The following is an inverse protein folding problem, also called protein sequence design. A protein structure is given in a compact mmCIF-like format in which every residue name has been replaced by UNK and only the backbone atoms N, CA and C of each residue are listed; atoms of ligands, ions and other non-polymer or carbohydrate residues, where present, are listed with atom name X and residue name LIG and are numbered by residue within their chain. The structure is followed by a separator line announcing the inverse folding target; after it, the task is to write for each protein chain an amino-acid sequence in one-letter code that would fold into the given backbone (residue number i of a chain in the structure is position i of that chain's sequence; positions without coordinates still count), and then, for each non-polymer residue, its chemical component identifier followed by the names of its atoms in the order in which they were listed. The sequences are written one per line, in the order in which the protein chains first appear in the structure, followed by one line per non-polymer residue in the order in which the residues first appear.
data_IF_457176350148
#
_entry.id   IF_457176350148
#
_cell.length_a   1.000
_cell.length_b   1.000
_cell.length_c   1.000
_cell.angle_alpha   90.00
_cell.angle_beta   90.00
_cell.angle_gamma   90.00
#
_symmetry.space_group_name_H-M   'P 1'
#
loop_
_entity.id
_entity.type
_entity.pdbx_description
1 polymer ?
#
# COMPACT_ATOMS: atom_id res chain seq x y z
N UNK A 1 -24.04 -11.46 -12.23
CA UNK A 1 -22.44 -11.05 -11.39
C UNK A 1 -22.06 -10.15 -11.66
N UNK A 2 -21.44 -9.77 -10.55
CA UNK A 2 -20.71 -9.16 -10.72
C UNK A 2 -19.07 -8.68 -10.64
N UNK A 3 -17.75 -8.12 -10.74
CA UNK A 3 -16.68 -7.67 -10.81
C UNK A 3 -16.14 -6.51 -9.72
N UNK A 4 -14.86 -7.22 -8.80
CA UNK A 4 -14.27 -6.06 -8.57
C UNK A 4 -13.17 -5.68 -9.00
N UNK A 5 -13.21 -4.62 -9.34
CA UNK A 5 -12.39 -3.59 -9.96
C UNK A 5 -10.75 -3.86 -8.87
N UNK A 6 -9.83 -3.50 -9.64
CA UNK A 6 -8.62 -3.15 -8.61
C UNK A 6 -8.74 -1.75 -7.30
N UNK A 7 -9.88 -0.98 -7.66
CA UNK A 7 -10.02 0.26 -7.51
C UNK A 7 -10.92 -0.06 -5.58
N UNK A 8 -11.27 -1.84 -5.80
CA UNK A 8 -12.37 -1.83 -4.80
C UNK A 8 -13.84 -1.66 -5.74
N UNK A 9 -14.32 -0.78 -6.67
CA UNK A 9 -15.65 -0.50 -7.00
C UNK A 9 -16.25 -2.16 -7.45
N UNK A 10 -17.22 -2.04 -7.52
CA UNK A 10 -17.73 -2.84 -7.70
C UNK A 10 -18.61 -2.83 -8.91
N UNK A 11 -18.54 -3.55 -10.23
CA UNK A 11 -19.50 -3.09 -11.55
C UNK A 11 -19.79 -4.63 -12.27
N UNK A 12 -20.92 -4.40 -13.06
CA UNK A 12 -21.43 -5.52 -13.78
C UNK A 12 -20.72 -6.59 -14.37
N UNK A 13 -20.49 -7.77 -14.69
CA UNK A 13 -19.72 -8.09 -15.18
C UNK A 13 -19.95 -8.21 -16.59
N UNK A 14 -19.26 -8.11 -17.84
CA UNK A 14 -18.98 -8.34 -19.13
C UNK A 14 -18.20 -9.05 -20.12
N UNK A 15 -18.72 -9.59 -20.78
CA UNK A 15 -17.89 -10.91 -21.31
C UNK A 15 -17.07 -9.90 -22.84
N UNK A 16 -18.03 -9.41 -22.77
CA UNK A 16 -16.92 -8.47 -23.99
C UNK A 16 -15.64 -8.08 -23.94
N UNK A 17 -15.37 -7.63 -22.33
CA UNK A 17 -14.06 -7.04 -22.17
C UNK A 17 -13.12 -8.35 -21.98
N UNK A 18 -13.37 -9.84 -22.11
CA UNK A 18 -12.73 -10.62 -22.17
C UNK A 18 -12.44 -10.86 -23.47
N UNK A 19 -13.64 -11.04 -24.30
CA UNK A 19 -13.76 -11.38 -26.17
C UNK A 19 -12.84 -10.14 -26.19
N UNK A 20 -12.43 -8.86 -26.02
CA UNK A 20 -11.83 -8.03 -26.46
C UNK A 20 -10.32 -7.76 -26.35
N UNK A 21 -9.80 -8.75 -25.08
CA UNK A 21 -8.32 -8.61 -24.47
C UNK A 21 -8.07 -9.74 -25.36
N UNK A 22 -8.89 -11.20 -25.55
CA UNK A 22 -8.06 -12.18 -26.24
C UNK A 22 -8.15 -11.99 -27.64
N UNK A 23 -8.79 -11.03 -28.57
CA UNK A 23 -8.51 -10.55 -29.51
C UNK A 23 -7.24 -9.57 -29.68
N UNK A 24 -7.05 -8.91 -29.28
CA UNK A 24 -5.86 -8.15 -28.76
C UNK A 24 -4.51 -8.98 -28.80
N UNK A 25 -4.51 -9.90 -27.87
CA UNK A 25 -3.45 -11.06 -27.41
C UNK A 25 -3.53 -11.76 -28.81
N UNK A 26 -4.97 -12.42 -29.56
CA UNK A 26 -4.65 -13.34 -30.71
C UNK A 26 -3.72 -12.37 -32.04
N UNK A 27 -4.58 -11.28 -32.29
CA UNK A 27 -3.75 -10.18 -33.35
C UNK A 27 -2.44 -10.55 -33.13
N UNK A 28 -1.75 -9.88 -32.17
CA UNK A 28 -0.56 -9.62 -31.85
C UNK A 28 0.46 -10.69 -31.76
N UNK A 29 -0.41 -12.25 -31.27
CA UNK A 29 -0.07 -13.97 -31.54
C UNK A 29 0.50 -13.65 -33.15
N UNK A 30 -0.37 -13.25 -33.75
CA UNK A 30 -0.54 -13.80 -35.82
C UNK A 30 -2.15 -15.06 -35.41
N UNK A 31 -2.20 -15.17 -34.60
CA UNK A 31 -3.65 -16.26 -33.93
C UNK A 31 -5.00 -16.17 -34.16
N UNK A 32 -4.73 -14.77 -35.24
CA UNK A 32 -6.92 -14.10 -34.85
C UNK A 32 -8.01 -14.79 -35.62
N UNK A 33 -8.51 -15.80 -34.92
CA UNK A 33 -9.56 -16.15 -35.52
C UNK A 33 -11.17 -16.23 -34.39
N UNK A 34 -11.86 -15.38 -34.93
CA UNK A 34 -12.92 -15.37 -34.61
C UNK A 34 -13.73 -15.86 -33.78
N UNK A 35 -14.43 -16.97 -34.35
CA UNK A 35 -14.69 -18.51 -33.40
C UNK A 35 -13.99 -19.32 -32.75
N UNK A 36 -12.63 -18.90 -32.27
CA UNK A 36 -11.84 -19.38 -31.65
C UNK A 36 -11.81 -18.48 -30.26
N UNK A 37 -11.71 -17.21 -30.91
CA UNK A 37 -12.02 -16.22 -29.82
C UNK A 37 -12.85 -16.59 -29.10
N UNK A 38 -14.47 -16.35 -30.05
CA UNK A 38 -15.76 -16.65 -28.83
C UNK A 38 -16.05 -17.93 -27.86
N UNK A 39 -15.00 -18.97 -28.60
CA UNK A 39 -15.01 -20.21 -28.15
C UNK A 39 -14.23 -20.11 -26.91
N UNK A 40 -13.24 -19.38 -26.59
CA UNK A 40 -12.35 -19.01 -25.84
C UNK A 40 -13.21 -18.30 -24.36
N UNK A 41 -13.85 -17.26 -24.98
CA UNK A 41 -14.28 -16.94 -24.59
C UNK A 41 -15.69 -17.11 -23.78
N UNK A 42 -16.15 -18.37 -23.95
CA UNK A 42 -17.20 -18.67 -23.54
C UNK A 42 -16.63 -19.97 -22.20
N UNK A 43 -15.59 -20.23 -22.59
CA UNK A 43 -15.14 -21.31 -21.68
C UNK A 43 -14.81 -20.43 -20.44
N UNK A 44 -13.94 -19.64 -20.59
CA UNK A 44 -13.69 -18.42 -19.68
C UNK A 44 -15.26 -18.34 -18.75
N UNK A 45 -15.86 -17.86 -19.38
CA UNK A 45 -16.96 -17.53 -18.72
C UNK A 45 -17.89 -19.01 -17.85
N UNK A 46 -17.78 -19.71 -18.20
CA UNK A 46 -18.18 -21.18 -17.73
C UNK A 46 -17.11 -21.68 -16.71
N UNK A 47 -16.02 -21.48 -16.43
CA UNK A 47 -14.94 -21.71 -15.62
C UNK A 47 -15.60 -20.34 -14.50
N UNK A 48 -15.83 -19.44 -14.54
CA UNK A 48 -15.95 -18.34 -13.72
C UNK A 48 -17.28 -18.60 -13.29
N UNK A 49 -18.32 -18.84 -13.94
CA UNK A 49 -19.69 -19.45 -13.35
C UNK A 49 -19.87 -20.53 -12.61
N UNK A 50 -18.75 -21.21 -12.71
CA UNK A 50 -18.01 -22.79 -11.55
C UNK A 50 -17.76 -22.18 -10.37
N UNK A 51 -17.53 -21.35 -9.85
CA UNK A 51 -16.80 -20.78 -8.90
C UNK A 51 -17.81 -20.49 -7.68
N UNK A 52 -18.96 -20.44 -8.51
CA UNK A 52 -20.57 -20.02 -7.51
C UNK A 52 -20.23 -18.88 -6.78
N UNK A 53 -19.23 -17.86 -6.84
CA UNK A 53 -18.83 -16.98 -6.10
C UNK A 53 -20.14 -15.86 -6.77
N UNK A 54 -20.74 -14.77 -6.00
CA UNK A 54 -21.26 -13.58 -6.24
C UNK A 54 -20.61 -12.29 -7.13
N UNK A 55 -19.59 -12.03 -6.88
CA UNK A 55 -18.59 -11.09 -7.01
C UNK A 55 -17.28 -11.95 -7.64
N UNK A 56 -16.49 -11.75 -8.34
CA UNK A 56 -15.04 -12.12 -9.07
C UNK A 56 -14.43 -11.02 -9.03
N UNK A 57 -13.13 -11.56 -8.75
CA UNK A 57 -11.88 -10.27 -8.33
C UNK A 57 -11.67 -10.26 -9.96
N UNK A 58 -11.01 -9.47 -10.36
CA UNK A 58 -10.67 -8.82 -11.49
C UNK A 58 -9.21 -10.35 -11.87
N UNK A 59 -8.45 -10.26 -11.06
CA UNK A 59 -7.22 -11.24 -10.94
C UNK A 59 -7.73 -12.33 -11.61
N UNK A 60 -9.01 -12.83 -10.70
CA UNK A 60 -9.60 -13.99 -10.71
C UNK A 60 -9.79 -14.34 -12.45
N UNK A 61 -9.99 -13.74 -13.19
CA UNK A 61 -10.98 -12.97 -14.05
C UNK A 61 -9.70 -13.38 -15.10
N UNK A 62 -8.22 -12.57 -14.65
CA UNK A 62 -7.07 -13.02 -15.48
C UNK A 62 -6.58 -13.85 -15.89
N UNK A 63 -7.02 -14.54 -14.67
CA UNK A 63 -5.90 -15.95 -14.23
C UNK A 63 -6.60 -17.03 -14.94
N UNK A 64 -8.07 -17.39 -15.04
CA UNK A 64 -8.57 -17.92 -15.95
C UNK A 64 -9.04 -17.81 -17.22
N UNK A 65 -8.54 -16.44 -17.75
CA UNK A 65 -7.95 -16.38 -19.21
C UNK A 65 -6.91 -17.02 -19.45
N UNK A 66 -6.22 -16.66 -18.52
CA UNK A 66 -4.28 -17.39 -19.08
C UNK A 66 -4.59 -18.83 -18.92
N UNK A 67 -5.32 -19.63 -17.97
CA UNK A 67 -5.36 -20.83 -17.86
C UNK A 67 -5.93 -21.66 -19.04
N UNK A 68 -7.39 -20.76 -19.33
CA UNK A 68 -7.98 -21.36 -20.53
C UNK A 68 -7.14 -21.66 -21.81
N UNK A 69 -6.16 -20.69 -22.24
CA UNK A 69 -5.50 -20.48 -23.65
C UNK A 69 -4.91 -21.24 -23.14
N UNK A 70 -4.24 -21.69 -22.22
CA UNK A 70 -2.87 -23.23 -21.92
C UNK A 70 -3.81 -24.00 -22.61
N UNK A 71 -4.84 -24.67 -21.65
CA UNK A 71 -5.47 -25.61 -22.08
C UNK A 71 -6.12 -25.81 -23.43
N UNK A 72 -6.76 -24.80 -24.64
CA UNK A 72 -6.79 -24.91 -25.61
C UNK A 72 -5.72 -24.89 -26.66
N UNK A 73 -4.45 -25.16 -26.05
CA UNK A 73 -2.74 -24.89 -26.37
C UNK A 73 -2.92 -23.73 -27.56
N UNK A 74 -3.39 -22.68 -27.28
CA UNK A 74 -3.32 -21.03 -27.53
C UNK A 74 -2.14 -20.04 -26.71
N UNK A 75 -0.85 -21.14 -27.04
CA UNK A 75 0.50 -20.90 -26.24
C UNK A 75 0.92 -19.43 -26.83
N UNK A 76 1.18 -19.08 -27.88
CA UNK A 76 1.64 -17.95 -28.32
C UNK A 76 0.68 -16.97 -27.89
N UNK A 77 -0.97 -16.87 -28.10
CA UNK A 77 -1.81 -15.92 -27.63
C UNK A 77 -1.81 -15.99 -26.14
N UNK A 78 -1.46 -16.77 -25.27
CA UNK A 78 -1.26 -16.94 -24.01
C UNK A 78 -0.29 -16.03 -23.30
N UNK A 79 0.75 -16.15 -24.29
CA UNK A 79 2.37 -15.40 -23.70
C UNK A 79 1.81 -13.96 -24.17
N UNK A 80 1.05 -13.55 -25.19
CA UNK A 80 1.02 -12.36 -25.68
C UNK A 80 -0.13 -11.50 -25.13
N UNK A 81 -0.75 -12.46 -24.53
CA UNK A 81 -2.00 -12.26 -23.34
C UNK A 81 -1.23 -11.33 -21.78
N UNK A 82 -0.35 -12.30 -21.28
CA UNK A 82 0.63 -12.03 -20.17
C UNK A 82 1.40 -10.87 -20.12
N UNK A 83 2.27 -11.10 -21.25
CA UNK A 83 2.95 -9.50 -21.96
C UNK A 83 2.16 -8.71 -21.73
N UNK A 84 1.35 -8.62 -22.44
CA UNK A 84 0.13 -7.06 -22.65
C UNK A 84 -0.53 -6.99 -20.96
N UNK A 85 0.01 -8.05 -19.83
CA UNK A 85 -1.15 -7.94 -19.11
C UNK A 85 0.05 -7.07 -17.81
N UNK A 86 1.51 -7.87 -18.07
CA UNK A 86 2.55 -7.09 -17.43
C UNK A 86 2.76 -5.77 -17.91
N UNK A 87 2.53 -5.53 -19.15
CA UNK A 87 2.84 -4.11 -19.46
C UNK A 87 2.06 -3.03 -18.78
N UNK A 88 0.66 -3.21 -19.19
CA UNK A 88 -0.27 -2.72 -18.55
C UNK A 88 0.00 -2.47 -17.29
N UNK A 89 0.28 -3.52 -16.23
CA UNK A 89 0.61 -2.96 -14.72
C UNK A 89 1.81 -2.38 -14.42
N UNK A 90 3.06 -2.78 -15.17
CA UNK A 90 3.90 -1.48 -15.12
C UNK A 90 3.38 0.13 -15.65
N UNK A 91 2.49 0.15 -16.45
CA UNK A 91 1.79 1.40 -17.17
C UNK A 91 1.40 1.85 -16.14
N UNK A 92 0.29 1.41 -15.49
CA UNK A 92 -0.50 1.83 -14.21
C UNK A 92 0.41 1.90 -13.22
N UNK A 93 1.23 1.39 -12.32
CA UNK A 93 2.55 1.79 -11.96
C UNK A 93 3.06 2.56 -11.81
N UNK A 94 3.27 3.05 -13.30
CA UNK A 94 3.85 4.35 -13.26
C UNK A 94 2.59 5.71 -13.82
N UNK A 95 1.33 5.53 -14.06
CA UNK A 95 0.44 6.65 -14.03
C UNK A 95 0.09 6.76 -13.03
N UNK A 96 -0.36 5.60 -11.47
CA UNK A 96 -0.43 5.80 -10.24
C UNK A 96 0.61 6.56 -9.33
N UNK A 97 1.74 6.68 -10.54
CA UNK A 97 2.35 7.97 -9.61
C UNK A 97 1.59 9.33 -10.34
N UNK A 98 0.75 9.52 -9.34
CA UNK A 98 0.14 11.29 -9.60
C UNK A 98 1.79 12.10 -10.04
N UNK A 99 1.84 12.91 -11.20
CA UNK A 99 3.34 13.96 -10.87
C UNK A 99 3.09 14.53 -9.79
N UNK A 100 3.88 14.47 -9.06
CA UNK A 100 4.57 15.34 -7.47
C UNK A 100 4.61 16.39 -7.68
N UNK A 101 5.47 17.09 -6.43
CA UNK A 101 6.45 17.94 -7.05
C UNK A 101 7.98 17.26 -7.74
N UNK A 102 8.25 16.36 -7.59
CA UNK A 102 9.11 15.63 -8.01
C UNK A 102 8.82 15.52 -9.28
N UNK A 103 9.66 15.77 -10.62
CA UNK A 103 9.38 15.21 -11.95
C UNK A 103 10.09 13.53 -12.53
N UNK A 104 9.69 12.92 -12.89
CA UNK A 104 10.45 11.99 -13.41
C UNK A 104 11.60 12.05 -14.26
N UNK A 105 11.88 13.36 -14.85
CA UNK A 105 12.98 13.13 -14.91
C UNK A 105 13.89 13.11 -14.34
N UNK A 106 13.53 14.18 -13.26
CA UNK A 106 14.77 14.68 -12.15
C UNK A 106 14.65 13.04 -11.23
N UNK A 107 14.06 11.97 -11.54
CA UNK A 107 13.67 11.24 -10.51
C UNK A 107 14.91 9.95 -11.18
N UNK A 108 15.10 10.16 -12.33
CA UNK A 108 15.50 9.24 -13.48
C UNK A 108 16.54 8.76 -13.49
N UNK A 109 18.17 9.71 -12.69
CA UNK A 109 19.06 9.10 -12.51
C UNK A 109 19.52 8.02 -11.22
N UNK A 110 18.56 8.66 -10.44
CA UNK A 110 18.35 7.97 -8.98
C UNK A 110 17.95 6.56 -9.12
N UNK A 111 17.13 6.01 -10.17
CA UNK A 111 16.50 5.32 -10.10
C UNK A 111 17.45 3.62 -10.48
N UNK A 112 18.61 4.18 -11.97
CA UNK A 112 20.32 3.08 -12.01
C UNK A 112 21.42 3.44 -10.89
N UNK A 113 21.25 4.87 -9.59
CA UNK A 113 22.21 4.94 -8.92
C UNK A 113 21.85 3.77 -7.72
N UNK A 114 23.49 3.07 -7.73
CA UNK A 114 23.49 2.00 -6.23
C UNK A 114 22.99 2.72 -4.89
N UNK A 115 22.70 2.02 -4.13
CA UNK A 115 22.04 2.51 -2.50
C UNK A 115 23.35 2.96 -2.12
N UNK A 116 22.96 4.03 -1.63
CA UNK A 116 24.35 4.46 -0.62
C UNK A 116 24.59 4.22 0.52
N UNK A 117 23.26 2.80 0.84
CA UNK A 117 23.91 2.32 2.49
C UNK A 117 24.79 1.19 2.25
N UNK A 118 25.96 0.67 3.28
CA UNK A 118 26.48 -0.82 3.66
C UNK A 118 25.52 -2.09 3.65
N UNK A 119 26.06 -2.61 4.20
CA UNK A 119 25.29 -3.91 4.24
C UNK A 119 24.16 -4.07 5.04
N UNK A 120 24.16 -3.57 6.04
CA UNK A 120 23.63 -2.99 7.50
C UNK A 120 22.45 -2.43 7.56
N UNK A 121 23.12 -1.17 7.03
CA UNK A 121 22.35 0.31 6.62
C UNK A 121 20.66 -0.42 5.49
N UNK A 122 21.37 -0.93 4.75
CA UNK A 122 20.13 -2.20 3.68
C UNK A 122 19.86 -2.83 3.86
N UNK A 123 19.95 -4.02 4.64
CA UNK A 123 19.28 -4.75 5.64
C UNK A 123 18.31 -3.98 7.03
N UNK A 124 18.42 -2.77 7.90
CA UNK A 124 17.87 -2.23 8.50
C UNK A 124 16.70 -1.03 7.57
N UNK A 125 17.02 -0.50 6.95
CA UNK A 125 15.86 -0.10 5.28
C UNK A 125 15.01 -0.94 5.03
N UNK A 126 15.43 -2.08 4.43
CA UNK A 126 14.85 -2.89 3.96
C UNK A 126 13.38 -3.72 4.84
N UNK A 127 13.95 -3.71 5.83
CA UNK A 127 12.94 -4.79 7.30
C UNK A 127 12.02 -3.62 7.88
N UNK A 128 12.67 -2.12 7.91
CA UNK A 128 11.61 -0.88 8.54
C UNK A 128 11.80 -0.30 8.04
N UNK A 129 11.76 0.42 7.03
CA UNK A 129 11.79 1.74 6.24
C UNK A 129 10.71 1.40 5.13
N UNK A 130 11.44 0.31 3.92
CA UNK A 130 10.99 0.21 2.58
C UNK A 130 9.16 -0.53 3.14
N UNK A 131 8.70 0.05 2.23
CA UNK A 131 7.44 -0.27 2.15
C UNK A 131 6.96 -1.10 1.18
N UNK A 132 5.87 -2.27 1.97
CA UNK A 132 5.98 -3.03 0.07
C UNK A 132 4.70 -2.62 -0.20
N UNK A 133 4.91 -2.80 -1.69
CA UNK A 133 4.07 -2.31 -2.58
C UNK A 133 3.14 -3.57 -3.63
N UNK A 134 1.98 -3.55 -3.08
CA UNK A 134 1.32 -5.01 -3.13
C UNK A 134 1.24 -4.81 -5.04
N UNK A 135 0.75 -3.92 -5.72
CA UNK A 135 0.79 -4.53 -6.70
C UNK A 135 2.29 -4.85 -7.88
N UNK A 136 3.15 -4.65 -7.35
CA UNK A 136 4.64 -4.86 -7.92
C UNK A 136 5.19 -6.08 -7.11
N UNK A 137 4.30 -6.59 -6.28
CA UNK A 137 4.83 -8.22 -5.71
C UNK A 137 6.18 -7.45 -4.85
N UNK A 138 6.73 -6.43 -4.81
CA UNK A 138 8.00 -6.09 -3.58
C UNK A 138 7.92 -5.08 -2.85
N UNK A 139 8.49 -4.79 -2.33
CA UNK A 139 9.25 -3.65 -1.74
C UNK A 139 9.68 -2.48 -1.87
N UNK A 140 9.47 -1.24 -1.58
CA UNK A 140 10.09 -0.13 -2.03
C UNK A 140 11.74 -0.12 -2.32
N UNK A 141 12.35 0.10 -3.55
CA UNK A 141 13.70 0.86 -3.71
C UNK A 141 13.59 2.08 -2.43
N UNK A 142 15.23 2.55 -2.19
CA UNK A 142 15.27 3.67 -1.49
C UNK A 142 15.36 4.95 -2.27
N UNK A 143 15.07 4.83 -3.51
CA UNK A 143 14.88 5.97 -4.28
C UNK A 143 13.49 7.04 -4.23
N UNK A 144 12.42 5.59 -4.17
CA UNK A 144 11.11 5.63 -4.23
C UNK A 144 10.89 6.17 -2.81
N UNK A 145 11.36 5.17 -1.62
CA UNK A 145 10.68 5.85 -0.23
C UNK A 145 11.44 6.92 0.32
N UNK A 146 12.49 7.88 -0.52
CA UNK A 146 12.86 9.19 -0.26
C UNK A 146 11.77 9.49 -1.29
N UNK A 147 11.44 9.59 -2.20
CA UNK A 147 10.75 10.25 -2.88
C UNK A 147 8.92 10.56 -2.36
N UNK A 148 8.53 9.34 -1.67
CA UNK A 148 7.36 9.07 -1.21
C UNK A 148 7.44 10.01 0.33
N UNK A 149 8.32 10.30 0.86
CA UNK A 149 9.00 10.98 2.01
C UNK A 149 8.55 11.98 2.03
N UNK A 150 9.67 12.69 0.73
CA UNK A 150 10.00 14.19 0.29
C UNK A 150 7.95 14.69 -0.16
N UNK A 151 8.14 13.96 -1.20
CA UNK A 151 6.84 14.67 -1.74
C UNK A 151 5.40 14.96 -0.71
N UNK A 152 5.79 13.75 0.50
CA UNK A 152 4.40 14.04 1.57
C UNK A 152 4.83 14.99 2.50
N UNK A 153 6.32 15.50 2.84
CA UNK A 153 6.74 16.00 3.28
C UNK A 153 6.55 17.90 2.76
N UNK A 154 6.89 17.92 1.42
CA UNK A 154 6.45 19.38 0.96
C UNK A 154 5.14 19.45 0.43
N UNK A 155 3.99 18.35 0.66
CA UNK A 155 2.89 18.70 0.97
C UNK A 155 2.26 19.21 1.76
N UNK A 156 2.74 19.08 3.15
CA UNK A 156 2.72 19.91 4.52
C UNK A 156 2.52 21.31 4.36
N UNK A 157 3.14 22.11 3.54
CA UNK A 157 3.83 23.39 3.22
C UNK A 157 4.23 24.03 1.61
N UNK A 158 3.79 25.09 1.43
CA UNK A 158 4.52 25.55 0.53
C UNK A 158 5.39 25.66 0.09
N UNK A 159 6.14 24.38 -1.20
CA UNK A 159 7.80 24.16 -1.51
C UNK A 159 7.94 24.73 -2.55
N UNK A 160 9.09 24.85 -3.01
CA UNK A 160 9.38 25.28 -4.42
C UNK A 160 9.94 23.92 -4.77
N UNK A 161 9.65 23.42 -6.14
CA UNK A 161 10.35 22.40 -6.85
C UNK A 161 11.99 22.44 -6.58
N UNK A 162 12.36 23.24 -6.39
CA UNK A 162 14.00 23.54 -6.48
C UNK A 162 14.74 23.02 -4.73
N UNK A 163 13.20 23.55 -3.86
CA UNK A 163 13.43 23.02 -2.38
C UNK A 163 13.32 21.58 -2.23
N UNK A 164 12.68 20.96 -3.21
CA UNK A 164 11.86 19.51 -2.87
C UNK A 164 12.88 18.91 -3.48
N UNK A 165 13.97 18.96 -5.05
CA UNK A 165 14.75 18.22 -5.65
C UNK A 165 16.12 18.37 -4.35
N UNK A 166 16.38 19.15 -4.07
CA UNK A 166 18.05 19.62 -2.41
C UNK A 166 16.97 18.93 -1.62
N UNK A 167 15.83 18.50 -0.79
CA UNK A 167 16.16 18.34 0.16
C UNK A 167 16.09 16.51 0.11
N UNK A 168 15.19 16.31 -1.48
CA UNK A 168 15.30 14.82 -2.27
C UNK A 168 16.96 14.14 -2.32
N UNK A 169 17.86 15.17 -3.08
CA UNK A 169 18.99 15.19 -3.02
C UNK A 169 20.29 14.70 -1.60
N UNK A 170 19.59 15.43 -1.01
CA UNK A 170 20.11 15.37 0.41
C UNK A 170 19.78 14.24 1.34
N UNK A 171 18.98 13.69 0.92
CA UNK A 171 18.28 12.71 1.73
C UNK A 171 18.75 11.48 1.19
N UNK A 172 18.86 11.10 -0.09
CA UNK A 172 18.94 10.18 -1.02
C UNK A 172 20.60 10.03 -1.03
N UNK A 173 21.85 10.80 -0.56
CA UNK A 173 22.93 10.13 -0.43
C UNK A 173 23.24 11.16 1.07
N UNK A 174 21.77 11.00 2.06
CA UNK A 174 22.65 10.80 3.97
C UNK A 174 22.93 11.92 4.08
N UNK A 175 23.05 12.81 3.16
CA UNK A 175 23.54 14.51 4.04
C UNK A 175 22.49 14.78 5.17
N UNK A 176 21.40 14.54 4.59
CA UNK A 176 20.17 14.91 5.52
C UNK A 176 19.20 13.88 5.86
N UNK A 177 18.39 14.11 7.27
CA UNK A 177 17.24 13.04 7.38
C UNK A 177 16.11 13.63 7.59
N UNK A 178 14.92 13.09 7.08
CA UNK A 178 13.54 13.20 7.99
C UNK A 178 14.05 12.29 9.15
N UNK A 179 12.48 12.65 9.97
CA UNK A 179 12.19 11.83 11.12
C UNK A 179 12.58 10.22 10.82
N UNK A 180 12.38 9.72 11.06
CA UNK A 180 12.37 8.11 10.86
C UNK A 180 10.91 7.61 10.83
N UNK A 181 9.66 7.99 11.40
CA UNK A 181 8.75 8.11 11.44
C UNK A 181 7.64 8.67 9.72
N UNK A 182 8.50 9.64 9.27
CA UNK A 182 8.57 10.53 7.81
C UNK A 182 8.92 9.30 6.92
N UNK A 183 10.22 8.48 7.13
CA UNK A 183 10.20 7.76 6.32
C UNK A 183 9.46 6.89 6.00
N UNK A 184 8.76 6.25 7.51
CA UNK A 184 8.29 4.70 7.31
C UNK A 184 6.80 5.74 7.05
N UNK A 185 6.01 5.90 7.45
CA UNK A 185 4.69 6.21 7.49
C UNK A 185 4.13 7.69 6.60
N UNK A 186 4.96 8.55 6.20
CA UNK A 186 4.47 9.92 5.42
C UNK A 186 4.30 9.28 3.97
N UNK A 187 3.49 9.79 3.41
CA UNK A 187 2.74 9.85 2.24
C UNK A 187 1.93 8.18 2.40
N UNK A 188 1.75 7.45 2.92
CA UNK A 188 0.81 6.27 3.45
C UNK A 188 -0.75 6.83 3.77
N UNK A 189 -1.83 6.01 3.67
CA UNK A 189 -3.15 6.15 4.75
C UNK A 189 -2.69 6.19 5.62
N UNK A 190 -1.82 5.77 6.24
CA UNK A 190 -1.76 6.09 7.80
C UNK A 190 -1.50 7.37 8.07
N UNK A 191 -0.53 8.19 7.12
CA UNK A 191 -0.27 8.99 8.19
C UNK A 191 -1.68 10.39 7.53
N UNK A 192 -1.96 10.11 6.87
CA UNK A 192 -3.70 10.50 6.32
C UNK A 192 -3.99 10.88 7.15
N UNK A 193 -5.05 9.37 8.14
CA UNK A 193 -5.77 9.14 8.45
C UNK A 193 -5.40 9.43 10.73
N UNK A 194 -4.07 8.98 10.47
CA UNK A 194 -3.39 9.23 11.86
C UNK A 194 -2.44 10.09 11.82
N UNK A 195 -2.32 11.49 11.41
CA UNK A 195 -0.79 12.27 11.34
C UNK A 195 -0.26 12.32 12.84
N UNK A 196 -0.83 11.91 13.66
CA UNK A 196 0.10 11.73 15.15
C UNK A 196 1.20 10.97 14.97
N UNK A 197 0.55 10.19 14.66
CA UNK A 197 1.87 9.09 13.45
C UNK A 197 3.03 8.83 13.13
N UNK A 198 3.11 10.15 12.92
CA UNK A 198 4.81 10.81 12.53
C UNK A 198 5.13 11.15 13.26
N UNK A 199 4.51 11.08 15.02
CA UNK A 199 5.16 11.66 15.85
C UNK A 199 6.31 10.56 15.79
N UNK A 200 7.29 10.53 16.61
CA UNK A 200 8.12 9.40 17.79
C UNK A 200 7.37 9.74 18.88
N UNK A 201 7.77 10.33 19.57
CA UNK A 201 7.74 10.61 20.90
C UNK A 201 6.86 12.10 21.32
N UNK A 202 5.61 11.69 22.22
CA UNK A 202 5.13 12.71 22.93
C UNK A 202 5.54 12.66 24.50
N UNK A 203 4.37 13.47 25.28
CA UNK A 203 4.96 13.73 26.43
C UNK A 203 3.43 14.36 27.21
N UNK A 204 2.72 13.32 28.32
CA UNK A 204 1.55 13.96 29.34
C UNK A 204 1.98 13.80 30.42
N UNK A 205 0.85 14.70 31.28
CA UNK A 205 0.80 15.10 32.47
C UNK A 205 -0.64 13.73 32.57
N UNK A 206 -0.73 13.27 33.72
CA UNK A 206 -1.78 12.68 34.45
C UNK A 206 -2.16 13.85 35.47
N UNK A 207 -2.95 14.38 35.17
CA UNK A 207 -3.90 15.72 35.98
C UNK A 207 -5.39 15.53 35.90
N UNK A 208 -5.63 14.76 35.35
CA UNK A 208 -6.97 14.96 34.74
C UNK A 208 -7.39 13.02 34.08
N UNK A 209 -8.46 12.71 34.52
CA UNK A 209 -9.03 11.41 33.94
C UNK A 209 -8.73 11.69 32.10
N UNK A 210 -9.27 12.62 31.81
CA UNK A 210 -8.87 12.92 29.87
C UNK A 210 -7.33 12.43 29.19
N UNK A 211 -6.71 12.67 30.02
CA UNK A 211 -5.02 12.33 30.07
C UNK A 211 -4.62 10.94 29.69
N UNK A 212 -5.01 10.08 30.31
CA UNK A 212 -5.38 8.77 29.83
C UNK A 212 -6.07 8.14 28.46
N UNK A 213 -6.86 8.82 27.65
CA UNK A 213 -7.77 8.88 26.69
C UNK A 213 -6.32 9.27 25.45
N UNK A 214 -6.00 10.29 26.09
CA UNK A 214 -4.80 10.81 25.12
C UNK A 214 -3.11 10.01 24.98
N UNK A 215 -2.93 9.02 26.01
CA UNK A 215 -1.80 8.67 26.79
C UNK A 215 -2.31 7.16 25.74
N UNK A 216 -3.89 6.66 25.85
CA UNK A 216 -3.31 5.71 25.35
C UNK A 216 -3.47 5.52 23.54
N UNK A 217 -4.66 6.65 23.17
CA UNK A 217 -4.55 7.35 21.55
C UNK A 217 -2.86 7.27 21.23
N UNK A 218 -2.66 7.57 21.99
CA UNK A 218 -0.62 7.81 20.83
C UNK A 218 0.01 6.70 20.98
N UNK A 219 -0.07 5.67 22.38
CA UNK A 219 0.74 4.50 22.30
C UNK A 219 -0.03 3.76 20.87
N UNK A 220 -1.33 3.89 21.05
CA UNK A 220 -2.05 2.87 19.69
C UNK A 220 -1.84 3.28 18.33
N UNK A 221 -1.21 4.67 18.37
CA UNK A 221 -0.79 5.32 16.71
C UNK A 221 0.98 4.78 16.85
N UNK A 222 0.95 4.25 17.92
CA UNK A 222 2.77 4.25 17.89
C UNK A 222 3.83 5.06 18.45
N UNK A 223 3.23 6.26 18.66
CA UNK A 223 4.20 7.17 19.17
C UNK A 223 4.76 6.40 20.86
N UNK A 224 5.39 6.29 21.42
CA UNK A 224 6.34 6.61 22.81
C UNK A 224 6.12 7.93 23.68
N UNK A 225 5.00 7.42 24.29
CA UNK A 225 4.59 8.30 25.60
C UNK A 225 5.45 8.42 27.22
N UNK A 226 6.09 9.68 27.58
CA UNK A 226 6.34 9.93 28.74
C UNK A 226 5.14 10.54 29.10
N UNK A 227 5.05 9.88 30.79
CA UNK A 227 4.03 10.10 31.31
C UNK A 227 5.00 11.33 33.08
N UNK A 228 3.78 11.95 33.26
CA UNK A 228 4.59 12.58 34.81
C UNK A 228 3.42 12.15 35.69
N UNK A 229 3.54 11.93 36.92
CA UNK A 229 2.66 11.68 37.69
C UNK A 229 3.05 12.48 38.99
N UNK A 230 3.00 13.58 39.26
CA UNK A 230 3.77 14.20 41.20
C UNK A 230 2.70 13.97 41.77
N UNK A 231 3.10 14.42 43.17
CA UNK A 231 2.17 14.23 44.14
C UNK A 231 0.96 15.74 43.82
N UNK A 232 1.37 17.41 43.51
CA UNK A 232 0.75 17.96 43.01
C UNK A 232 -0.11 17.94 41.70
N UNK A 233 0.19 16.48 40.59
CA UNK A 233 -1.05 16.27 39.61
C UNK A 233 -1.87 15.40 39.97
N UNK A 234 -1.51 14.24 41.31
CA UNK A 234 -2.23 13.21 41.51
C UNK A 234 -3.78 13.88 42.18
N UNK A 235 -3.28 14.72 43.06
CA UNK A 235 -3.94 15.97 43.66
C UNK A 235 -5.16 16.48 43.24
N UNK A 236 -5.01 16.38 41.74
CA UNK A 236 -6.02 17.45 41.06
C UNK A 236 -7.16 16.52 40.55
N UNK A 237 -6.79 15.07 40.73
CA UNK A 237 -7.43 13.79 40.15
C UNK A 237 -8.72 13.85 40.92
N UNK A 238 -10.21 13.44 40.58
CA UNK A 238 -11.06 12.84 41.35
C UNK A 238 -10.83 11.95 42.63
N UNK A 239 -10.93 12.18 43.63
CA UNK A 239 -10.71 11.06 44.84
C UNK A 239 -11.32 9.67 44.53
N UNK A 240 -10.77 8.60 44.67
CA UNK A 240 -11.17 7.33 44.30
C UNK A 240 -11.99 6.98 45.17
N UNK A 241 -12.89 6.72 44.16
CA UNK A 241 -14.23 5.97 44.91
C UNK A 241 -13.83 4.64 45.82
N UNK A 242 -14.17 4.83 47.29
CA UNK A 242 -14.10 3.53 48.19
C UNK A 242 -15.05 2.68 48.37
N UNK A 243 -16.04 2.55 47.43
CA UNK A 243 -17.50 1.56 47.41
C UNK A 243 -17.45 0.48 46.05
N UNK A 244 -16.02 1.01 45.35
CA UNK A 244 -15.85 -0.03 44.39
C UNK A 244 -15.72 -1.83 44.48
N UNK A 245 -16.49 -2.37 44.53
CA UNK A 245 -16.40 -3.82 44.64
C UNK A 245 -15.54 -4.32 43.74
N UNK A 246 -14.56 -5.43 43.73
CA UNK A 246 -13.43 -5.67 42.28
C UNK A 246 -14.23 -7.63 42.58
N UNK A 247 -14.75 -7.47 41.38
CA UNK A 247 -15.11 -9.28 41.10
C UNK A 247 -14.23 -9.52 39.88
N UNK A 248 -13.34 -10.55 40.86
CA UNK A 248 -12.84 -11.74 40.00
C UNK A 248 -13.41 -12.52 39.07
N UNK A 249 -13.38 -12.24 37.65
CA UNK A 249 -13.66 -13.51 36.89
C UNK A 249 -12.92 -14.14 36.62
N UNK A 250 -12.99 -15.53 36.62
CA UNK A 250 -12.12 -16.43 36.45
C UNK A 250 -12.14 -16.52 34.97
N UNK A 251 -11.39 -16.63 33.94
CA UNK A 251 -10.99 -16.25 32.30
C UNK A 251 -11.62 -18.05 32.21
N UNK A 252 -12.60 -18.07 31.73
CA UNK A 252 -12.66 -19.62 31.20
C UNK A 252 -11.91 -19.68 29.68
N UNK A 253 -10.95 -20.49 29.52
CA UNK A 253 -10.53 -20.51 28.04
C UNK A 253 -11.42 -20.77 27.54
N UNK A 254 -11.46 -20.04 26.12
CA UNK A 254 -12.42 -20.42 24.82
C UNK A 254 -12.03 -22.00 24.55
N UNK A 255 -13.39 -22.33 24.53
CA UNK A 255 -13.27 -24.11 24.17
C UNK A 255 -12.50 -24.14 22.65
N UNK A 256 -12.06 -24.78 22.42
CA UNK A 256 -10.94 -25.18 21.18
C UNK A 256 -12.00 -25.43 19.72
#
# INVERSE_FOLDING_TARGET
MNVRKRSGKVVPFNAEFISRAISLASAAAGEHDEEEIASITQAVTEKLQALKEEIWDIETIQDTVEETLFEKKHYQTAKAYIRYRLEKEKERASADWKEGILSQEFLSPYKHSPNPMDQLGAFVYTRTYSRFLPRLGRREFWWETVCRAVEYNCSLAPTSREEAGKLYDNIYHMRQFLSGRTLWVGGTPVADQYPMANYNCAFTVIDNFSAYHDLFYLLMVGSGVGVRVLKSDAEKLPPVRTDLEILHKSYAPLAP
#
